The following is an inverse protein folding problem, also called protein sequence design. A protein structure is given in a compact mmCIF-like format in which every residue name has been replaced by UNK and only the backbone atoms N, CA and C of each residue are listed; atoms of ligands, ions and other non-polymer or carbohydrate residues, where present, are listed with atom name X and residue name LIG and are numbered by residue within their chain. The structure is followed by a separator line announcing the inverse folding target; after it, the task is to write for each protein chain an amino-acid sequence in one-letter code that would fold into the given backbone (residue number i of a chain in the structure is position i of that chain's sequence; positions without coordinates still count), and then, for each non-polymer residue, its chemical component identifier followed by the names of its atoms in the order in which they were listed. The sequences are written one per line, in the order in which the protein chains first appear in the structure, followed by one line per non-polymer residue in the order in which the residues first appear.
data_IF_398774222602
#
_entry.id   IF_398774222602
#
_cell.length_a   1.000
_cell.length_b   1.000
_cell.length_c   1.000
_cell.angle_alpha   90.00
_cell.angle_beta   90.00
_cell.angle_gamma   90.00
#
_symmetry.space_group_name_H-M   'P 1'
#
loop_
_entity.id
_entity.type
_entity.pdbx_description
1 polymer ?
#
# COMPACT_ATOMS: atom_id res chain seq x y z
N UNK A 1 -26.96 31.82 26.83
CA UNK A 1 -25.99 31.80 26.05
C UNK A 1 -26.27 32.79 24.86
N UNK A 2 -24.96 33.51 24.50
CA UNK A 2 -26.11 34.36 22.92
C UNK A 2 -25.63 33.52 21.66
N UNK A 3 -26.64 33.72 21.04
CA UNK A 3 -26.68 32.88 19.51
C UNK A 3 -25.42 32.46 18.92
N UNK A 4 -24.26 34.02 18.86
CA UNK A 4 -23.47 34.20 18.66
C UNK A 4 -21.62 33.43 19.02
N UNK A 5 -22.22 33.22 20.63
CA UNK A 5 -21.63 32.23 21.48
C UNK A 5 -21.32 30.67 21.28
N UNK A 6 -22.56 30.49 20.42
CA UNK A 6 -22.81 28.92 20.15
C UNK A 6 -22.36 28.69 18.94
N UNK A 7 -22.82 29.94 18.43
CA UNK A 7 -22.25 29.23 16.87
C UNK A 7 -20.15 29.49 16.87
N UNK A 8 -19.87 30.42 18.08
CA UNK A 8 -18.80 30.12 17.73
C UNK A 8 -17.92 28.60 18.43
N UNK A 9 -18.54 27.82 19.16
CA UNK A 9 -18.26 26.98 19.82
C UNK A 9 -18.67 25.83 18.74
N UNK A 10 -19.40 25.80 18.37
CA UNK A 10 -19.00 24.67 16.82
C UNK A 10 -18.13 25.43 15.77
N UNK A 11 -17.77 26.90 15.10
CA UNK A 11 -16.85 26.75 14.24
C UNK A 11 -15.77 26.17 15.32
N UNK A 12 -15.58 26.66 16.85
CA UNK A 12 -14.25 25.78 17.33
C UNK A 12 -14.00 24.05 16.88
N UNK A 13 -15.15 23.65 17.07
CA UNK A 13 -15.50 22.35 17.01
C UNK A 13 -15.10 21.65 15.86
N UNK A 14 -15.61 22.37 15.16
CA UNK A 14 -14.95 21.55 13.32
C UNK A 14 -13.58 22.36 12.70
N UNK A 15 -13.13 23.61 13.34
CA UNK A 15 -11.73 23.69 13.59
C UNK A 15 -10.78 22.44 14.07
N UNK A 16 -11.42 21.71 15.26
CA UNK A 16 -10.42 20.60 15.19
C UNK A 16 -10.74 19.52 14.57
N UNK A 17 -12.03 18.87 14.36
CA UNK A 17 -12.19 17.79 13.80
C UNK A 17 -11.81 18.08 12.45
N UNK A 18 -11.69 19.34 11.69
CA UNK A 18 -10.54 19.42 10.43
C UNK A 18 -8.66 19.12 10.88
N UNK A 19 -8.50 19.56 11.74
CA UNK A 19 -7.20 19.44 11.70
C UNK A 19 -6.82 18.09 12.32
N UNK A 20 -7.65 17.28 13.28
CA UNK A 20 -8.08 15.73 13.19
C UNK A 20 -7.66 15.13 12.07
N UNK A 21 -8.55 15.51 11.00
CA UNK A 21 -8.76 14.73 9.55
C UNK A 21 -7.66 15.35 8.86
N UNK A 22 -6.92 16.01 8.93
CA UNK A 22 -5.77 16.16 8.02
C UNK A 22 -4.53 15.85 8.80
N UNK A 23 -4.39 15.45 10.15
CA UNK A 23 -3.32 14.68 10.78
C UNK A 23 -3.49 13.31 10.87
N UNK A 24 -4.52 12.52 11.15
CA UNK A 24 -4.56 11.48 10.46
C UNK A 24 -4.19 11.09 8.89
N UNK A 25 -4.91 11.87 7.65
CA UNK A 25 -4.54 11.81 6.46
C UNK A 25 -2.99 11.96 6.40
N UNK A 26 -2.06 12.12 7.13
CA UNK A 26 -0.52 12.46 6.95
C UNK A 26 -0.14 11.25 7.62
N UNK A 27 -0.60 10.54 8.32
CA UNK A 27 0.07 9.56 9.06
C UNK A 27 -0.42 7.98 7.90
N UNK A 28 -1.93 8.11 7.13
CA UNK A 28 -2.04 7.34 6.04
C UNK A 28 -1.08 7.27 4.68
N UNK A 29 -1.01 8.55 4.39
CA UNK A 29 0.00 8.79 3.13
C UNK A 29 1.34 8.63 3.83
N UNK A 30 1.81 8.51 4.85
CA UNK A 30 3.12 8.04 5.56
C UNK A 30 3.19 6.43 4.87
N UNK A 31 2.15 5.78 5.60
CA UNK A 31 2.30 4.32 5.53
C UNK A 31 2.38 4.46 4.05
N UNK A 32 1.26 4.74 2.97
CA UNK A 32 1.29 4.73 1.25
C UNK A 32 2.41 4.67 0.97
N UNK A 33 3.84 5.70 1.27
CA UNK A 33 5.14 6.05 1.25
C UNK A 33 5.78 4.71 1.26
N UNK A 34 5.50 4.22 2.45
CA UNK A 34 6.46 2.92 2.83
C UNK A 34 6.13 2.04 1.91
N UNK A 35 4.69 1.60 1.29
CA UNK A 35 4.57 0.31 1.32
C UNK A 35 4.91 0.43 -0.72
N UNK A 36 5.17 1.58 -1.12
CA UNK A 36 5.12 1.99 -2.26
C UNK A 36 6.60 1.59 -2.31
N UNK A 37 7.86 1.77 -1.48
CA UNK A 37 8.73 1.69 -1.45
C UNK A 37 9.21 0.33 -1.47
N UNK A 38 8.51 -0.45 -0.22
CA UNK A 38 8.29 -1.70 -0.11
C UNK A 38 8.13 -2.84 -1.57
N UNK A 39 7.45 -1.85 -2.21
CA UNK A 39 6.28 -2.93 -3.84
C UNK A 39 7.77 -2.59 -4.28
N UNK A 40 8.44 -1.85 -4.48
CA UNK A 40 9.41 -1.26 -5.26
C UNK A 40 10.34 -2.16 -5.44
N UNK A 41 10.92 -2.25 -3.98
CA UNK A 41 12.31 -2.96 -3.38
C UNK A 41 11.95 -4.44 -3.99
N UNK A 42 10.77 -5.13 -3.13
CA UNK A 42 10.09 -6.26 -3.83
C UNK A 42 10.02 -7.05 -5.06
N UNK A 43 9.52 -5.86 -5.76
CA UNK A 43 9.60 -6.25 -7.12
C UNK A 43 10.51 -6.41 -8.11
N UNK A 44 12.19 -5.69 -7.71
CA UNK A 44 13.71 -5.26 -7.59
C UNK A 44 14.25 -7.11 -7.32
N UNK A 45 13.45 -7.53 -6.31
CA UNK A 45 14.35 -9.10 -5.85
C UNK A 45 13.60 -10.20 -6.70
N UNK A 46 12.29 -9.79 -7.39
CA UNK A 46 11.50 -10.59 -7.96
C UNK A 46 12.43 -10.96 -9.32
N UNK A 47 12.55 -9.88 -9.77
CA UNK A 47 13.33 -9.70 -11.20
C UNK A 47 14.85 -9.82 -11.20
N UNK A 48 15.69 -9.59 -9.95
CA UNK A 48 16.82 -10.39 -9.52
C UNK A 48 16.57 -11.73 -9.98
N UNK A 49 15.82 -12.27 -8.76
CA UNK A 49 15.48 -13.77 -8.52
C UNK A 49 15.09 -14.80 -10.24
N UNK A 50 14.15 -14.35 -10.55
CA UNK A 50 13.61 -14.31 -11.67
C UNK A 50 14.60 -14.90 -12.82
N UNK A 51 15.69 -13.66 -13.06
CA UNK A 51 17.15 -13.65 -13.84
C UNK A 51 18.42 -14.58 -13.49
N UNK A 52 18.40 -14.24 -11.94
CA UNK A 52 19.49 -15.40 -11.41
C UNK A 52 18.97 -17.06 -11.01
N UNK A 53 18.10 -17.20 -10.61
CA UNK A 53 17.66 -18.30 -10.21
C UNK A 53 16.53 -19.24 -11.26
N UNK A 54 15.40 -18.39 -12.13
CA UNK A 54 14.72 -19.24 -12.70
C UNK A 54 15.53 -19.73 -14.14
N UNK A 55 15.88 -18.18 -14.41
CA UNK A 55 16.64 -18.86 -15.82
C UNK A 55 17.53 -19.22 -16.02
N UNK A 56 18.89 -19.46 -14.84
CA UNK A 56 19.39 -20.02 -14.64
C UNK A 56 19.25 -21.89 -14.71
N UNK A 57 18.16 -22.00 -13.99
CA UNK A 57 17.63 -23.42 -14.12
C UNK A 57 17.29 -23.47 -15.33
N UNK A 58 16.36 -22.92 -15.90
CA UNK A 58 15.80 -23.57 -17.31
C UNK A 58 17.26 -23.63 -17.98
N UNK A 59 18.23 -22.70 -18.22
CA UNK A 59 19.28 -23.11 -19.34
C UNK A 59 20.21 -24.56 -18.70
N UNK A 60 20.20 -24.87 -17.34
CA UNK A 60 21.10 -26.01 -17.07
C UNK A 60 20.61 -27.63 -17.19
N UNK A 61 18.60 -27.12 -17.31
CA UNK A 61 17.74 -28.09 -18.25
C UNK A 61 17.92 -28.48 -19.77
N UNK A 62 18.60 -27.53 -20.21
CA UNK A 62 18.80 -28.16 -21.43
C UNK A 62 19.89 -28.44 -21.61
N UNK A 63 20.93 -27.66 -20.95
CA UNK A 63 22.11 -28.57 -21.15
C UNK A 63 22.46 -29.73 -21.05
N UNK A 64 21.70 -30.18 -19.84
CA UNK A 64 22.11 -31.82 -19.56
C UNK A 64 21.45 -32.57 -19.66
N UNK A 65 20.25 -32.27 -20.18
CA UNK A 65 19.01 -33.53 -20.25
C UNK A 65 19.29 -34.41 -21.19
N UNK A 66 20.87 -34.29 -22.19
CA UNK A 66 21.13 -35.42 -22.93
C UNK A 66 22.51 -36.57 -22.12
N UNK A 67 23.46 -35.41 -21.48
CA UNK A 67 24.79 -35.95 -21.03
C UNK A 67 24.49 -36.88 -19.85
N UNK A 68 23.61 -37.17 -19.29
CA UNK A 68 23.26 -38.56 -18.26
C UNK A 68 22.52 -39.42 -18.55
N UNK A 69 22.81 -40.49 -17.91
CA UNK A 69 22.46 -41.53 -18.35
C UNK A 69 21.95 -42.54 -17.07
N UNK A 70 20.89 -44.02 -17.05
CA UNK A 70 20.46 -44.93 -16.03
C UNK A 70 20.38 -43.96 -14.73
N UNK A 71 20.78 -44.68 -13.58
CA UNK A 71 20.26 -43.88 -11.93
C UNK A 71 20.65 -42.28 -11.42
N UNK A 72 21.90 -41.55 -13.16
CA UNK A 72 21.88 -40.73 -12.54
C UNK A 72 21.40 -39.51 -13.65
N UNK A 73 21.00 -39.94 -14.39
CA UNK A 73 20.18 -39.36 -15.47
C UNK A 73 18.46 -38.84 -14.22
N UNK A 74 18.01 -40.29 -13.47
CA UNK A 74 16.68 -40.16 -12.89
C UNK A 74 17.17 -38.82 -11.49
N UNK A 75 18.27 -39.09 -11.09
CA UNK A 75 18.50 -38.50 -9.56
C UNK A 75 18.54 -36.95 -10.06
N UNK A 76 19.09 -36.83 -11.27
CA UNK A 76 19.74 -35.22 -11.81
C UNK A 76 18.09 -34.88 -12.02
N UNK A 77 17.43 -35.20 -12.99
CA UNK A 77 16.07 -34.76 -13.43
C UNK A 77 14.99 -34.35 -11.67
N UNK A 78 15.37 -35.51 -10.90
CA UNK A 78 14.21 -35.08 -9.30
C UNK A 78 15.13 -34.30 -9.13
N UNK A 79 16.18 -34.12 -8.82
CA UNK A 79 17.11 -32.75 -7.87
C UNK A 79 16.51 -32.08 -8.90
N UNK A 80 16.78 -31.62 -9.99
CA UNK A 80 16.30 -30.32 -11.03
C UNK A 80 14.93 -29.52 -10.57
N UNK A 81 14.23 -30.71 -10.76
CA UNK A 81 12.54 -30.63 -10.65
C UNK A 81 12.38 -29.82 -9.16
N UNK A 82 13.05 -30.53 -7.86
CA UNK A 82 12.79 -29.88 -6.91
C UNK A 82 13.57 -28.66 -6.90
N UNK A 83 14.37 -28.14 -7.02
CA UNK A 83 15.18 -27.13 -7.23
C UNK A 83 14.06 -26.05 -7.91
N UNK A 84 13.31 -26.75 -9.35
CA UNK A 84 12.86 -25.72 -9.90
C UNK A 84 11.55 -25.50 -9.03
N UNK A 85 10.86 -26.52 -9.05
CA UNK A 85 9.31 -26.48 -8.02
C UNK A 85 9.90 -25.37 -6.49
N UNK A 86 10.68 -25.24 -5.97
CA UNK A 86 10.61 -24.97 -5.07
C UNK A 86 10.41 -23.33 -5.47
N UNK A 87 11.83 -23.28 -5.97
CA UNK A 87 12.24 -21.67 -7.16
C UNK A 87 11.03 -20.97 -7.53
N UNK A 88 10.37 -21.42 -8.10
CA UNK A 88 8.87 -21.35 -8.28
C UNK A 88 8.14 -20.82 -7.47
N UNK A 89 7.65 -22.02 -6.59
CA UNK A 89 6.91 -21.65 -5.34
C UNK A 89 7.16 -20.54 -4.71
N UNK A 90 8.05 -20.09 -4.43
CA UNK A 90 9.10 -18.90 -3.74
C UNK A 90 8.78 -17.52 -4.76
N UNK A 91 8.78 -17.79 -5.78
CA UNK A 91 8.52 -16.47 -7.18
C UNK A 91 7.20 -16.19 -6.35
N UNK A 92 6.15 -17.01 -6.98
CA UNK A 92 4.58 -16.92 -6.80
C UNK A 92 4.47 -16.85 -5.70
N UNK A 93 4.65 -16.82 -4.41
CA UNK A 93 4.33 -16.41 -3.08
C UNK A 93 4.79 -14.70 -2.77
N UNK A 94 6.45 -14.52 -3.50
CA UNK A 94 6.64 -13.33 -3.72
C UNK A 94 5.58 -12.53 -4.50
N UNK A 95 4.88 -13.02 -5.65
CA UNK A 95 3.93 -12.18 -6.79
C UNK A 95 2.73 -11.85 -5.36
N UNK A 96 2.07 -13.36 -4.86
CA UNK A 96 1.38 -12.68 -4.24
C UNK A 96 1.51 -11.64 -3.13
N UNK A 97 2.53 -11.69 -2.65
CA UNK A 97 2.70 -10.49 -1.42
C UNK A 97 3.04 -8.99 -1.98
N UNK A 98 3.35 -8.97 -3.56
CA UNK A 98 3.26 -8.09 -4.38
C UNK A 98 1.80 -7.61 -4.34
N UNK A 99 0.77 -8.31 -5.01
CA UNK A 99 -0.18 -8.05 -5.01
C UNK A 99 -1.26 -7.87 -3.60
N UNK A 100 -0.79 -8.19 -2.93
CA UNK A 100 -1.45 -7.71 -1.03
C UNK A 100 -1.34 -6.29 -1.04
N UNK A 101 0.41 -6.15 -1.73
CA UNK A 101 0.94 -4.74 -0.97
C UNK A 101 0.10 -3.60 -1.78
N UNK A 102 -0.26 -4.07 -3.07
CA UNK A 102 -0.67 -3.15 -3.64
C UNK A 102 -2.10 -3.22 -3.48
N UNK A 103 -3.05 -4.20 -3.09
CA UNK A 103 -4.27 -4.07 -2.34
C UNK A 103 -4.60 -3.07 -1.26
N UNK A 104 -3.18 -2.80 -0.46
CA UNK A 104 -2.90 -2.26 1.10
C UNK A 104 -3.46 -0.80 0.18
N UNK A 105 -2.08 -0.40 -0.39
CA UNK A 105 -1.96 0.73 -1.08
C UNK A 105 -3.19 1.11 -1.79
N UNK A 106 -4.14 0.44 -2.35
CA UNK A 106 -5.69 0.94 -2.98
C UNK A 106 -6.59 1.35 -1.52
N UNK A 107 -6.57 0.38 -0.71
CA UNK A 107 -7.73 0.72 0.50
C UNK A 107 -6.88 1.66 1.72
N UNK A 108 -5.58 2.25 1.66
CA UNK A 108 -5.24 3.54 2.22
C UNK A 108 -5.42 4.72 1.45
N UNK A 109 -5.12 4.53 -0.01
CA UNK A 109 -5.50 5.85 -0.91
C UNK A 109 -7.10 6.01 -0.99
N UNK A 110 -8.06 4.76 -0.86
CA UNK A 110 -9.73 5.64 -0.24
C UNK A 110 -9.60 6.15 0.86
N UNK A 111 -9.13 5.49 2.31
CA UNK A 111 -9.04 5.81 3.61
C UNK A 111 -8.44 7.52 3.07
N UNK A 112 -7.33 7.90 2.49
CA UNK A 112 -6.85 9.65 2.69
C UNK A 112 -7.65 10.46 2.00
N UNK A 113 -8.46 9.49 0.83
CA UNK A 113 -9.75 10.54 -0.16
C UNK A 113 -10.97 10.72 0.72
N UNK A 114 -11.02 9.78 1.80
CA UNK A 114 -11.89 10.44 2.78
C UNK A 114 -11.95 11.17 3.85
N UNK A 115 -10.73 10.99 4.65
CA UNK A 115 -10.15 11.91 5.19
C UNK A 115 -9.95 13.42 4.90
N UNK A 116 -9.43 13.59 3.45
CA UNK A 116 -9.58 14.91 2.81
C UNK A 116 -11.29 15.55 2.59
N UNK A 117 -11.95 14.42 2.28
CA UNK A 117 -13.08 14.86 2.18
C UNK A 117 -14.16 15.64 3.55
N UNK A 118 -13.43 14.84 4.58
CA UNK A 118 -13.99 14.65 5.86
C UNK A 118 -13.42 16.36 6.45
N UNK A 119 -12.00 16.21 6.03
CA UNK A 119 -11.51 17.58 6.51
C UNK A 119 -11.75 18.77 5.65
N UNK A 120 -12.30 18.59 4.55
CA UNK A 120 -13.00 20.40 3.32
C UNK A 120 -14.32 20.33 4.19
N UNK A 121 -15.12 19.20 4.35
CA UNK A 121 -16.58 19.29 4.99
C UNK A 121 -16.32 19.89 6.57
N UNK A 122 -15.81 19.42 6.99
CA UNK A 122 -15.13 20.79 8.40
C UNK A 122 -14.82 22.08 8.57
N UNK A 123 -13.63 22.27 7.36
CA UNK A 123 -13.58 23.57 7.41
C UNK A 123 -14.52 24.85 6.73
N UNK A 124 -15.38 23.68 5.94
CA UNK A 124 -16.21 24.52 5.37
C UNK A 124 -17.68 24.40 6.29
N UNK A 125 -17.98 23.94 7.14
CA UNK A 125 -19.13 24.20 8.09
C UNK A 125 -18.21 25.08 8.98
N UNK A 126 -16.80 25.17 9.56
CA UNK A 126 -16.26 25.77 10.62
C UNK A 126 -16.31 27.43 10.17
N UNK A 127 -16.20 27.96 8.92
CA UNK A 127 -16.68 28.95 7.77
C UNK A 127 -17.70 29.46 8.29
N UNK A 128 -19.10 28.60 7.91
CA UNK A 128 -19.66 28.88 8.04
C UNK A 128 -20.86 29.97 9.42
N UNK A 129 -19.96 28.36 10.33
CA UNK A 129 -20.31 29.04 11.73
C UNK A 129 -19.79 30.26 12.29
N UNK A 130 -18.45 30.29 11.75
CA UNK A 130 -17.93 32.24 11.57
C UNK A 130 -18.79 32.83 11.44
N UNK A 131 -19.22 32.76 10.61
CA UNK A 131 -20.46 33.88 9.71
C UNK A 131 -21.65 33.77 10.57
N UNK A 132 -22.13 32.82 11.11
CA UNK A 132 -23.21 32.92 11.67
C UNK A 132 -23.12 33.68 13.17
N UNK A 133 -21.77 33.13 13.88
CA UNK A 133 -21.37 33.78 14.73
C UNK A 133 -21.46 35.23 14.84
N UNK A 134 -20.81 35.98 14.13
CA UNK A 134 -20.21 37.00 13.33
C UNK A 134 -21.67 38.03 12.92
N UNK A 135 -22.84 37.44 12.16
CA UNK A 135 -24.10 37.78 12.27
C UNK A 135 -25.01 38.35 13.45
N UNK A 136 -24.61 37.07 14.21
CA UNK A 136 -25.49 37.41 15.50
C UNK A 136 -24.80 37.99 16.97
N UNK A 137 -23.59 38.88 16.32
CA UNK A 137 -22.78 39.45 17.37
C UNK A 137 -23.30 40.37 16.54
N UNK A 138 -23.67 41.64 15.73
CA UNK A 138 -24.10 42.68 15.56
C UNK A 138 -25.74 43.00 14.90
N UNK A 139 -26.38 42.24 16.34
CA UNK A 139 -27.70 42.12 16.19
C UNK A 139 -27.69 42.83 17.56
#
# INVERSE_FOLDING_TARGET
MSDASYYQGLANQESQNHDNAISQKAAVDEKISRLETAKSDLSTQINNFQTGIIDALTKIKGEDASQFKGDRKNKYAEKYNSANTAATNNKTSHDTNLSSIDAKIGELQAESASLQTAANTAYNNMLNYQSLANSASSE
#
